data_IF_455450435706
#
_entry.id   IF_455450435706
#
_cell.length_a   1.000
_cell.length_b   1.000
_cell.length_c   1.000
_cell.angle_alpha   90.00
_cell.angle_beta   90.00
_cell.angle_gamma   90.00
#
_symmetry.space_group_name_H-M   'P 1'
#
loop_
_entity.id
_entity.type
_entity.pdbx_description
1 polymer ?
#
# COMPACT_ATOMS: atom_id res chain seq x y z
N UNK A 1 21.98 -38.85 -21.47
CA UNK A 1 22.61 -37.98 -20.49
C UNK A 1 21.95 -36.52 -20.75
N UNK A 2 21.94 -36.20 -22.42
CA UNK A 2 21.28 -34.71 -23.18
C UNK A 2 19.59 -35.09 -22.83
N UNK A 3 19.31 -36.49 -23.47
CA UNK A 3 17.91 -36.18 -22.98
C UNK A 3 17.35 -36.34 -21.78
N UNK A 4 17.89 -37.50 -20.88
CA UNK A 4 17.06 -36.95 -19.89
C UNK A 4 17.42 -35.86 -18.93
N UNK A 5 18.47 -35.32 -19.47
CA UNK A 5 18.66 -33.81 -19.12
C UNK A 5 17.47 -33.09 -19.51
N UNK A 6 17.24 -33.10 -20.47
CA UNK A 6 15.68 -31.51 -21.20
C UNK A 6 15.09 -32.58 -20.45
N UNK A 7 14.47 -34.05 -20.47
CA UNK A 7 13.23 -33.90 -19.39
C UNK A 7 12.88 -33.69 -18.65
N UNK A 8 14.45 -33.70 -17.51
CA UNK A 8 14.46 -33.36 -16.32
C UNK A 8 13.97 -31.71 -15.99
N UNK A 9 14.96 -31.10 -17.00
CA UNK A 9 14.60 -29.61 -17.27
C UNK A 9 13.19 -29.21 -17.19
N UNK A 10 12.53 -29.69 -18.44
CA UNK A 10 11.16 -29.71 -18.38
C UNK A 10 10.43 -30.10 -17.42
N UNK A 11 10.70 -30.87 -16.44
CA UNK A 11 10.12 -31.14 -15.61
C UNK A 11 9.71 -30.40 -14.50
N UNK A 12 11.07 -29.75 -14.27
CA UNK A 12 11.20 -28.36 -13.55
C UNK A 12 10.26 -27.36 -13.57
N UNK A 13 10.30 -27.01 -15.10
CA UNK A 13 9.55 -25.52 -15.69
C UNK A 13 8.60 -26.26 -15.45
N UNK A 14 7.97 -27.48 -15.23
CA UNK A 14 6.26 -27.54 -15.46
C UNK A 14 5.86 -27.55 -14.06
N UNK A 15 6.62 -28.04 -13.16
CA UNK A 15 6.41 -27.75 -11.38
C UNK A 15 5.91 -26.21 -10.94
N UNK A 16 7.48 -25.43 -11.47
CA UNK A 16 7.06 -23.79 -11.50
C UNK A 16 5.89 -23.42 -12.00
N UNK A 17 5.41 -23.76 -12.79
CA UNK A 17 4.41 -23.36 -13.73
C UNK A 17 3.09 -23.98 -13.23
N UNK A 18 3.32 -24.99 -12.70
CA UNK A 18 1.89 -25.82 -11.27
C UNK A 18 2.09 -24.92 -10.31
N UNK A 19 3.13 -24.89 -9.21
CA UNK A 19 3.22 -23.90 -7.92
C UNK A 19 2.62 -22.50 -8.59
N UNK A 20 3.28 -21.67 -9.70
CA UNK A 20 2.15 -20.87 -10.50
C UNK A 20 1.02 -20.61 -10.29
N UNK A 21 0.67 -21.69 -10.91
CA UNK A 21 -1.25 -21.43 -11.10
C UNK A 21 -2.22 -21.73 -10.08
N UNK A 22 -1.10 -22.54 -8.96
CA UNK A 22 -1.66 -22.79 -7.59
C UNK A 22 -2.09 -21.55 -7.01
N UNK A 23 -0.82 -20.74 -6.94
CA UNK A 23 -0.76 -19.38 -6.66
C UNK A 23 -1.99 -18.22 -6.78
N UNK A 24 -2.02 -18.86 -8.31
CA UNK A 24 -3.32 -17.62 -8.80
C UNK A 24 -4.58 -18.21 -8.24
N UNK A 25 -4.56 -19.82 -8.21
CA UNK A 25 -6.08 -20.13 -7.08
C UNK A 25 -6.04 -19.55 -5.95
N UNK A 26 -4.91 -19.81 -5.33
CA UNK A 26 -5.05 -19.51 -3.97
C UNK A 26 -5.52 -18.20 -3.83
N UNK A 27 -4.74 -17.02 -4.49
CA UNK A 27 -5.19 -15.25 -4.70
C UNK A 27 -6.62 -15.63 -4.82
N UNK A 28 -7.20 -16.29 -5.52
CA UNK A 28 -9.09 -16.19 -5.84
C UNK A 28 -9.29 -16.64 -5.03
N UNK A 29 -9.38 -17.96 -4.50
CA UNK A 29 -9.88 -18.38 -3.04
C UNK A 29 -9.88 -17.36 -1.85
N UNK A 30 -8.77 -16.81 -1.54
CA UNK A 30 -8.11 -15.84 -0.40
C UNK A 30 -9.35 -14.02 -0.88
N UNK A 31 -9.03 -14.16 -2.04
CA UNK A 31 -10.06 -13.18 -2.24
C UNK A 31 -11.33 -13.54 -1.71
N UNK A 32 -12.01 -14.23 -2.41
CA UNK A 32 -13.93 -14.59 -2.20
C UNK A 32 -13.62 -15.05 -0.75
N UNK A 33 -12.78 -15.70 0.24
CA UNK A 33 -13.07 -16.07 1.20
C UNK A 33 -13.10 -14.58 2.01
N UNK A 34 -12.21 -13.40 1.93
CA UNK A 34 -12.40 -12.27 2.38
C UNK A 34 -13.67 -11.84 2.03
N UNK A 35 -14.63 -11.71 0.81
CA UNK A 35 -15.47 -11.05 0.48
C UNK A 35 -16.59 -11.82 1.41
N UNK A 36 -16.42 -13.05 1.42
CA UNK A 36 -17.75 -13.89 2.40
C UNK A 36 -17.95 -13.57 3.51
N UNK A 37 -16.44 -13.39 4.20
CA UNK A 37 -16.25 -12.84 5.79
C UNK A 37 -16.62 -11.46 5.43
N UNK A 38 -16.52 -10.60 4.78
CA UNK A 38 -16.91 -9.67 5.09
C UNK A 38 -18.69 -8.81 4.76
N UNK A 39 -19.11 -9.83 4.07
CA UNK A 39 -20.70 -9.94 3.38
C UNK A 39 -21.22 -10.39 5.05
N UNK A 40 -21.03 -11.47 5.90
CA UNK A 40 -21.73 -12.05 6.71
C UNK A 40 -20.97 -11.95 8.23
N UNK A 41 -20.29 -10.76 8.34
CA UNK A 41 -19.54 -10.44 9.44
C UNK A 41 -20.48 -8.91 9.78
N UNK A 42 -21.59 -9.17 10.55
CA UNK A 42 -22.29 -8.34 11.63
C UNK A 42 -21.42 -7.67 13.01
N UNK A 43 -21.03 -6.45 12.65
CA UNK A 43 -20.14 -5.81 13.72
C UNK A 43 -21.68 -5.73 14.49
N UNK A 44 -21.57 -6.25 15.75
CA UNK A 44 -22.81 -6.18 17.06
C UNK A 44 -21.82 -5.61 18.08
N UNK A 45 -20.52 -5.31 17.96
CA UNK A 45 -19.70 -4.99 18.87
C UNK A 45 -19.91 -3.13 18.90
N UNK A 46 -20.16 -2.41 20.30
CA UNK A 46 -20.27 -1.14 19.84
C UNK A 46 -18.96 -0.65 20.53
N UNK A 47 -17.82 -0.81 20.45
CA UNK A 47 -16.88 -0.07 20.82
C UNK A 47 -16.19 0.85 20.01
N UNK A 48 -16.62 2.31 21.04
CA UNK A 48 -16.63 3.37 19.86
C UNK A 48 -15.47 4.71 21.32
N UNK A 49 -14.63 4.27 21.45
CA UNK A 49 -13.74 5.17 22.51
C UNK A 49 -12.83 6.42 21.78
N UNK A 50 -12.50 7.56 22.29
CA UNK A 50 -12.38 8.53 21.18
C UNK A 50 -11.29 8.78 20.65
N UNK A 51 -10.83 8.96 19.22
CA UNK A 51 -9.94 8.84 18.70
C UNK A 51 -9.47 10.21 18.00
N UNK A 52 -7.64 10.43 18.07
CA UNK A 52 -6.85 11.31 17.15
C UNK A 52 -7.13 10.48 15.85
N UNK A 53 -6.89 11.43 14.67
CA UNK A 53 -6.50 11.03 13.82
C UNK A 53 -5.59 12.05 13.44
N UNK A 54 -4.20 11.48 12.73
CA UNK A 54 -3.10 12.12 12.78
C UNK A 54 -2.85 11.96 10.93
N UNK A 55 -3.06 13.14 10.02
CA UNK A 55 -2.94 13.07 8.52
C UNK A 55 -1.60 13.83 8.07
N UNK A 56 -0.28 13.49 7.96
CA UNK A 56 0.69 14.11 7.58
C UNK A 56 0.26 13.72 5.82
N UNK A 57 0.11 15.29 5.79
CA UNK A 57 0.25 16.12 4.55
C UNK A 57 1.69 16.99 3.78
N UNK A 58 2.09 16.55 2.80
CA UNK A 58 2.90 17.31 1.89
C UNK A 58 2.62 17.07 0.40
N UNK A 59 2.20 18.44 0.07
CA UNK A 59 2.06 19.28 -1.77
C UNK A 59 0.20 18.78 -1.88
N UNK A 60 -0.12 18.49 -2.81
CA UNK A 60 -1.18 18.31 -3.72
C UNK A 60 -1.17 16.71 -4.30
N UNK A 61 -1.82 16.19 -3.15
CA UNK A 61 -2.45 14.89 -3.73
C UNK A 61 -3.60 14.97 -4.74
N UNK A 62 -4.24 14.42 -6.09
CA UNK A 62 -5.19 14.55 -6.56
C UNK A 62 -6.30 14.52 -6.07
N UNK A 63 -7.60 14.98 -5.73
CA UNK A 63 -8.55 14.67 -5.22
C UNK A 63 -8.78 15.19 -3.52
N UNK A 64 -7.57 16.03 -2.96
CA UNK A 64 -6.93 16.19 -1.65
C UNK A 64 -8.25 16.39 -0.97
N UNK A 65 -8.65 17.91 -0.81
CA UNK A 65 -10.07 18.11 -0.55
C UNK A 65 -11.38 17.02 -0.33
N UNK A 66 -11.39 16.32 -1.41
CA UNK A 66 -12.44 15.75 -1.08
C UNK A 66 -11.83 14.22 -0.21
N UNK A 67 -10.42 13.68 -0.06
CA UNK A 67 -10.08 12.95 0.33
C UNK A 67 -9.75 13.29 2.21
N UNK A 68 -9.37 14.33 2.31
CA UNK A 68 -9.60 14.82 3.61
C UNK A 68 -10.77 15.08 4.27
N UNK A 69 -11.95 15.72 3.43
CA UNK A 69 -13.63 15.60 3.35
C UNK A 69 -13.67 15.02 4.05
N UNK A 70 -13.66 13.76 3.65
CA UNK A 70 -13.81 12.03 3.76
C UNK A 70 -13.96 11.48 5.38
N UNK A 71 -12.82 12.25 5.75
CA UNK A 71 -11.92 12.43 7.31
C UNK A 71 -12.96 12.85 8.30
N UNK A 72 -13.55 14.08 7.95
CA UNK A 72 -14.32 15.52 8.65
C UNK A 72 -15.80 14.55 8.66
N UNK A 73 -16.22 13.59 7.80
CA UNK A 73 -17.52 13.14 7.30
C UNK A 73 -18.07 12.11 8.32
N UNK A 74 -17.24 11.18 9.51
CA UNK A 74 -17.65 10.74 10.13
C UNK A 74 -18.64 10.31 11.01
N UNK A 75 -19.38 8.47 10.88
CA UNK A 75 -20.52 8.44 11.73
C UNK A 75 -20.06 8.16 13.27
N UNK A 76 -19.20 9.42 13.55
CA UNK A 76 -18.34 8.76 15.25
C UNK A 76 -18.49 9.68 16.28
N UNK A 77 -19.26 9.54 17.65
CA UNK A 77 -19.50 10.03 18.21
C UNK A 77 -18.48 11.33 18.90
N UNK A 78 -17.21 10.98 18.67
CA UNK A 78 -15.95 11.38 19.34
C UNK A 78 -14.62 11.23 18.96
N UNK A 79 -13.89 12.41 17.65
CA UNK A 79 -12.80 12.05 17.04
C UNK A 79 -12.30 13.54 17.17
N UNK A 80 -10.80 13.61 16.96
CA UNK A 80 -10.02 14.63 16.38
C UNK A 80 -9.26 14.67 15.09
N UNK A 81 -9.01 15.60 14.47
CA UNK A 81 -8.27 15.20 13.51
C UNK A 81 -7.34 16.45 13.48
N UNK A 82 -6.05 16.11 12.78
CA UNK A 82 -4.55 16.86 13.33
C UNK A 82 -3.90 16.82 11.96
N UNK A 83 -3.99 17.53 11.19
CA UNK A 83 -3.20 17.65 9.79
C UNK A 83 -1.76 18.27 10.06
N UNK A 84 -0.73 17.62 9.59
CA UNK A 84 0.21 18.03 9.97
C UNK A 84 1.29 18.31 8.26
N UNK A 85 1.97 19.76 8.92
CA UNK A 85 2.30 20.30 7.45
C UNK A 85 3.85 21.04 7.70
N UNK A 86 4.83 20.49 7.11
CA UNK A 86 6.06 21.57 7.15
C UNK A 86 6.65 22.81 6.78
N UNK A 87 5.81 23.55 6.26
CA UNK A 87 5.75 24.77 5.47
C UNK A 87 4.55 25.28 5.51
N UNK A 88 4.62 26.45 5.86
CA UNK A 88 3.08 27.44 5.44
C UNK A 88 3.32 27.53 3.47
N UNK A 89 4.31 27.53 3.08
CA UNK A 89 4.77 27.40 1.91
C UNK A 89 4.09 25.79 0.94
N UNK A 90 3.79 25.22 1.71
CA UNK A 90 3.08 23.85 1.20
C UNK A 90 1.51 24.38 0.60
N UNK A 91 1.56 23.65 -0.34
CA UNK A 91 0.40 24.02 -1.53
C UNK A 91 -1.08 23.95 -1.12
N UNK A 92 -0.70 22.56 -0.14
CA UNK A 92 -1.98 22.08 0.78
C UNK A 92 -2.47 23.15 1.69
N UNK A 93 -1.65 23.84 2.36
CA UNK A 93 -2.26 24.56 3.17
C UNK A 93 -3.32 25.34 3.14
N UNK A 94 -3.37 26.30 2.17
CA UNK A 94 -4.82 27.02 2.01
C UNK A 94 -5.84 25.98 1.79
N UNK A 95 -5.96 24.73 1.27
CA UNK A 95 -7.21 23.68 1.30
C UNK A 95 -7.48 22.65 2.80
N UNK A 96 -5.91 22.93 3.76
CA UNK A 96 -6.22 22.60 4.98
C UNK A 96 -7.32 23.81 6.04
N UNK A 97 -6.37 24.98 5.63
CA UNK A 97 -7.40 26.29 6.38
C UNK A 97 -9.07 25.99 5.60
N UNK A 98 -9.24 25.55 4.36
CA UNK A 98 -10.37 25.90 3.77
C UNK A 98 -11.22 24.87 4.90
N UNK A 99 -11.07 23.52 5.05
CA UNK A 99 -11.30 22.51 5.27
C UNK A 99 -11.54 22.33 6.80
N UNK A 100 -11.05 23.48 7.64
CA UNK A 100 -10.91 23.64 9.10
C UNK A 100 -11.98 24.78 9.46
N UNK A 101 -12.21 25.78 8.46
CA UNK A 101 -13.73 26.82 8.34
C UNK A 101 -14.72 26.11 8.20
N UNK A 102 -14.59 24.93 7.59
CA UNK A 102 -15.79 24.68 7.21
C UNK A 102 -16.36 23.51 7.86
N UNK A 103 -15.87 22.93 8.53
CA UNK A 103 -16.10 21.93 9.76
C UNK A 103 -15.58 22.07 11.13
N UNK A 104 -16.31 23.59 11.69
CA UNK A 104 -15.74 24.64 12.35
C UNK A 104 -16.60 23.69 14.00
N UNK A 105 -17.86 22.82 14.07
CA UNK A 105 -18.53 21.75 15.04
C UNK A 105 -17.00 20.87 15.24
N UNK A 106 -16.07 19.96 14.46
CA UNK A 106 -15.76 19.05 14.65
C UNK A 106 -14.00 19.71 15.34
N UNK A 107 -13.78 18.83 16.30
CA UNK A 107 -12.36 18.87 16.70
C UNK A 107 -11.22 19.08 15.56
N UNK A 108 -10.99 19.68 14.57
CA UNK A 108 -9.95 20.28 13.46
C UNK A 108 -8.83 21.13 13.58
N UNK A 109 -7.98 20.81 13.83
CA UNK A 109 -6.64 21.82 13.69
C UNK A 109 -5.42 21.24 13.25
N UNK A 110 -4.52 22.22 12.72
CA UNK A 110 -3.35 21.70 12.33
C UNK A 110 -2.17 22.07 13.47
N UNK A 111 -0.60 21.20 12.80
CA UNK A 111 0.36 21.37 13.37
C UNK A 111 1.56 21.64 11.74
N UNK A 112 1.99 22.82 12.26
CA UNK A 112 2.91 23.50 11.35
C UNK A 112 4.37 23.61 11.67
N UNK A 113 5.21 22.46 11.80
CA UNK A 113 6.20 22.49 12.25
C UNK A 113 7.51 21.65 11.12
N UNK A 114 8.62 22.40 10.96
CA UNK A 114 9.65 21.81 10.00
C UNK A 114 10.62 20.56 10.63
N UNK A 115 10.46 20.64 11.49
CA UNK A 115 11.67 19.91 13.11
C UNK A 115 11.71 18.84 12.18
N UNK A 116 12.52 18.12 11.78
CA UNK A 116 13.31 16.38 11.47
C UNK A 116 13.67 15.79 12.75
N UNK A 117 13.15 14.43 12.72
CA UNK A 117 13.99 13.47 13.52
C UNK A 117 14.99 12.30 13.22
N UNK A 118 14.90 12.50 12.07
CA UNK A 118 15.57 11.08 11.30
C UNK A 118 15.00 11.33 9.33
N UNK A 119 15.48 10.29 8.87
CA UNK A 119 15.44 10.34 7.39
C UNK A 119 14.13 10.04 6.96
N UNK A 120 13.13 9.74 7.90
CA UNK A 120 11.37 9.65 7.13
C UNK A 120 10.82 11.10 7.65
N UNK A 121 10.67 11.83 6.62
CA UNK A 121 9.90 13.10 6.41
C UNK A 121 8.40 13.08 7.46
N UNK A 122 7.92 12.06 6.42
CA UNK A 122 6.14 11.69 7.02
C UNK A 122 6.66 10.67 8.50
N UNK A 123 7.18 10.52 9.25
CA UNK A 123 7.66 10.12 10.60
C UNK A 123 8.26 11.19 11.44
N UNK A 124 8.60 12.13 10.91
CA UNK A 124 9.02 13.06 11.59
C UNK A 124 7.84 14.26 11.96
N UNK A 125 6.89 14.49 10.75
CA UNK A 125 5.62 15.24 11.09
C UNK A 125 4.57 14.40 11.75
N UNK A 126 4.95 12.97 11.78
CA UNK A 126 4.11 12.29 13.24
C UNK A 126 4.18 12.60 14.15
N UNK A 127 5.54 13.08 14.99
CA UNK A 127 6.37 13.39 16.11
C UNK A 127 5.54 14.54 16.10
N UNK A 128 5.89 15.46 15.31
CA UNK A 128 5.08 16.87 15.58
C UNK A 128 3.99 16.85 15.89
N UNK A 129 3.48 15.90 15.37
CA UNK A 129 1.76 16.17 15.23
C UNK A 129 1.79 15.77 17.02
N UNK A 130 2.07 14.42 17.42
CA UNK A 130 2.15 14.03 18.53
C UNK A 130 1.18 14.35 19.68
N UNK A 131 2.01 15.41 20.17
CA UNK A 131 1.55 16.62 21.57
C UNK A 131 0.64 16.89 21.28
N UNK A 132 -0.50 17.97 20.18
CA UNK A 132 -1.53 18.08 20.15
C UNK A 132 -2.40 16.65 19.94
N UNK A 133 -2.34 15.29 19.74
CA UNK A 133 -3.19 14.47 19.63
C UNK A 133 -3.84 14.33 21.49
N UNK A 134 -5.48 13.99 21.75
CA UNK A 134 -5.75 14.34 23.02
C UNK A 134 -6.00 12.66 23.25
N UNK A 135 -6.23 11.78 22.77
CA UNK A 135 -7.00 10.09 22.70
C UNK A 135 -6.23 9.26 23.08
N UNK A 136 -6.31 7.97 23.33
CA UNK A 136 -5.39 7.10 23.65
C UNK A 136 -5.68 6.72 22.50
N UNK A 137 -6.64 6.43 21.54
CA UNK A 137 -6.30 5.63 20.37
C UNK A 137 -5.90 6.58 19.11
N UNK A 138 -4.45 6.41 18.32
CA UNK A 138 -4.22 6.93 17.58
C UNK A 138 -3.76 6.67 16.13
N UNK A 139 -4.72 7.45 15.19
CA UNK A 139 -4.85 6.82 13.89
C UNK A 139 -4.26 7.57 13.04
N UNK A 140 -3.32 6.86 11.96
CA UNK A 140 -2.79 7.63 11.25
C UNK A 140 -3.17 6.90 9.70
N UNK A 141 -3.55 8.03 8.88
CA UNK A 141 -3.92 7.91 7.74
C UNK A 141 -3.26 8.45 6.54
N UNK A 142 -2.39 7.93 5.33
CA UNK A 142 -2.12 8.92 4.66
C UNK A 142 -2.96 10.17 3.60
N UNK A 143 -2.72 10.95 2.94
CA UNK A 143 -3.35 12.38 2.42
C UNK A 143 -4.06 11.79 0.83
N UNK A 144 -3.84 10.74 0.60
CA UNK A 144 -4.39 9.75 -0.50
C UNK A 144 -5.93 9.22 -0.55
N UNK A 145 -5.53 9.21 0.79
CA UNK A 145 -6.72 7.99 1.24
C UNK A 145 -8.73 8.56 1.29
N UNK A 146 -9.24 7.88 0.75
CA UNK A 146 -10.79 7.95 0.66
C UNK A 146 -11.08 7.25 1.48
N UNK A 147 -12.02 7.62 2.54
CA UNK A 147 -12.81 6.56 3.83
C UNK A 147 -13.93 7.26 3.26
N UNK A 148 -15.41 5.62 3.93
CA UNK A 148 -16.78 5.70 4.23
C UNK A 148 -16.86 6.62 5.55
N UNK A 149 -18.32 6.63 5.58
CA UNK A 149 -18.73 7.34 6.90
C UNK A 149 -18.70 6.52 8.05
N UNK A 150 -18.94 5.23 7.78
CA UNK A 150 -18.37 3.88 9.11
C UNK A 150 -17.11 3.80 9.22
N UNK A 151 -16.21 4.38 8.42
CA UNK A 151 -14.58 4.03 8.23
C UNK A 151 -14.13 3.68 10.03
N UNK A 152 -13.99 4.79 11.16
CA UNK A 152 -13.88 5.06 12.32
C UNK A 152 -14.72 3.52 13.10
N UNK A 153 -16.25 3.25 13.16
CA UNK A 153 -17.07 2.41 13.61
C UNK A 153 -16.17 1.15 13.42
N UNK A 154 -15.88 1.04 12.04
CA UNK A 154 -15.53 -0.68 11.59
C UNK A 154 -14.15 -0.64 12.64
N UNK A 155 -12.87 0.14 12.19
CA UNK A 155 -11.56 0.00 12.75
C UNK A 155 -11.44 0.03 14.37
N UNK A 156 -12.47 0.92 14.78
CA UNK A 156 -12.43 0.32 16.34
C UNK A 156 -13.07 -0.38 16.77
N UNK A 157 -14.14 -1.16 16.36
CA UNK A 157 -14.82 -2.71 16.93
C UNK A 157 -13.90 -3.80 17.31
N UNK A 158 -12.40 -3.98 16.65
CA UNK A 158 -11.47 -5.18 17.09
C UNK A 158 -10.75 -4.26 18.03
N UNK A 159 -10.78 -3.36 18.80
CA UNK A 159 -10.18 -2.74 19.93
C UNK A 159 -10.77 -3.73 21.40
N UNK A 160 -12.09 -4.04 21.42
CA UNK A 160 -13.12 -4.41 22.57
C UNK A 160 -12.21 -5.44 22.97
N UNK A 161 -11.61 -6.38 22.08
CA UNK A 161 -10.43 -7.29 22.64
C UNK A 161 -8.89 -6.59 22.44
N UNK A 162 -8.65 -6.64 23.86
CA UNK A 162 -7.75 -6.37 24.94
C UNK A 162 -6.28 -6.57 24.14
N UNK A 163 -6.05 -7.69 23.51
CA UNK A 163 -5.06 -8.35 23.05
C UNK A 163 -4.76 -7.65 21.99
N UNK A 164 -5.73 -7.06 21.50
CA UNK A 164 -5.47 -6.39 20.14
C UNK A 164 -4.68 -5.03 20.46
N UNK A 165 -3.50 -5.12 19.39
CA UNK A 165 -2.82 -3.46 20.27
C UNK A 165 -2.38 -2.63 18.53
N UNK A 166 -2.86 -3.15 17.12
CA UNK A 166 -3.04 -2.16 16.37
C UNK A 166 -4.23 -2.95 15.22
N UNK A 167 -4.72 -1.38 14.43
CA UNK A 167 -5.77 -2.04 13.52
C UNK A 167 -5.30 -1.67 12.41
N UNK A 168 -5.14 -2.29 11.25
CA UNK A 168 -5.34 -2.10 9.65
C UNK A 168 -5.94 -1.95 8.90
N UNK A 169 -6.04 -1.81 7.97
CA UNK A 169 -7.03 -2.24 6.86
C UNK A 169 -6.04 -1.99 5.43
N UNK A 170 -7.26 -3.18 4.27
CA UNK A 170 -6.59 -3.25 3.16
C UNK A 170 -7.09 -1.66 2.74
N UNK A 171 -6.34 -1.62 1.34
CA UNK A 171 -7.17 -0.24 0.46
C UNK A 171 -6.83 -0.72 -1.25
N UNK A 172 -7.71 -0.52 -2.26
CA UNK A 172 -8.00 -0.64 -3.44
C UNK A 172 -7.45 0.64 -4.18
N UNK A 173 -7.23 0.75 -5.20
CA UNK A 173 -6.67 1.39 -5.91
C UNK A 173 -7.23 1.98 -7.14
N UNK A 174 -7.69 3.66 -6.93
CA UNK A 174 -9.11 3.89 -7.93
C UNK A 174 -7.93 5.22 -8.33
N UNK A 175 -7.65 4.50 -9.96
CA UNK A 175 -7.14 5.58 -10.57
C UNK A 175 -7.54 6.96 -11.37
N UNK A 176 -6.71 7.71 -10.90
CA UNK A 176 -7.14 9.36 -11.54
C UNK A 176 -5.93 9.57 -12.71
N UNK A 177 -6.56 9.94 -13.82
CA UNK A 177 -5.58 10.36 -14.85
C UNK A 177 -5.39 9.08 -16.23
N UNK A 178 -4.35 8.81 -16.42
CA UNK A 178 -3.89 8.36 -17.78
C UNK A 178 -3.27 6.63 -17.45
N UNK A 179 -2.64 5.76 -18.84
CA UNK A 179 -2.45 4.67 -18.15
C UNK A 179 -1.45 4.53 -17.35
N UNK A 180 -0.61 5.15 -16.52
CA UNK A 180 0.27 5.04 -15.55
C UNK A 180 -0.42 4.71 -14.31
N UNK A 181 -1.10 5.48 -14.37
CA UNK A 181 -2.37 4.89 -13.14
C UNK A 181 -3.13 4.01 -13.18
N UNK A 182 -3.64 3.79 -14.03
CA UNK A 182 -4.75 2.36 -14.25
C UNK A 182 -3.70 1.51 -14.00
N UNK A 183 -2.40 1.39 -14.01
CA UNK A 183 -1.35 0.51 -14.26
C UNK A 183 -0.95 -0.17 -12.51
N UNK A 184 -0.69 1.30 -12.03
CA UNK A 184 -0.75 1.25 -10.51
C UNK A 184 -1.75 0.89 -9.73
N UNK A 185 -2.94 1.15 -10.63
CA UNK A 185 -4.25 1.12 -9.42
C UNK A 185 -4.47 -0.66 -9.36
N UNK A 186 -4.69 -1.51 -10.82
CA UNK A 186 -4.45 -2.91 -11.15
C UNK A 186 -3.18 -2.98 -10.39
N UNK A 187 -2.04 -3.20 -10.01
CA UNK A 187 -0.81 -3.67 -8.77
C UNK A 187 -1.37 -3.68 -7.67
N UNK A 188 -2.17 -2.90 -7.19
CA UNK A 188 -2.66 -2.81 -6.03
C UNK A 188 -3.16 -3.25 -5.66
N UNK A 189 -4.37 -3.62 -6.63
CA UNK A 189 -5.73 -4.53 -6.58
C UNK A 189 -5.57 -6.07 -6.80
N UNK A 190 -4.25 -5.99 -7.62
CA UNK A 190 -4.62 -7.64 -8.37
C UNK A 190 -3.18 -8.19 -7.75
N UNK A 191 -2.64 -7.61 -7.30
CA UNK A 191 -1.31 -8.31 -6.57
C UNK A 191 -0.88 -7.95 -5.20
N UNK A 192 -0.72 -6.74 -4.54
CA UNK A 192 -0.68 -6.51 -3.46
C UNK A 192 -2.26 -7.02 -2.51
N UNK A 193 -3.39 -6.56 -2.73
CA UNK A 193 -4.63 -6.95 -1.67
C UNK A 193 -4.36 -8.09 -1.76
N UNK A 194 -4.52 -9.32 -2.88
CA UNK A 194 -4.91 -10.58 -2.47
C UNK A 194 -2.99 -11.18 -1.97
N UNK A 195 -2.11 -10.85 -2.16
CA UNK A 195 -1.16 -11.21 -1.21
C UNK A 195 -0.67 -11.14 0.14
N UNK A 196 -2.10 -9.75 0.45
CA UNK A 196 -1.84 -9.40 2.00
C UNK A 196 -2.83 -10.74 2.32
N UNK A 197 -4.04 -10.80 1.66
CA UNK A 197 -4.96 -11.85 2.02
C UNK A 197 -4.20 -13.26 2.19
N UNK A 198 -3.48 -13.90 1.17
CA UNK A 198 -2.69 -14.78 1.31
C UNK A 198 -1.99 -14.67 2.61
N UNK A 199 -1.16 -14.18 3.05
CA UNK A 199 -0.44 -13.69 4.06
C UNK A 199 -1.20 -14.14 4.98
N UNK A 200 -2.50 -13.47 5.83
CA UNK A 200 -3.28 -13.40 6.54
C UNK A 200 -3.55 -14.75 6.25
N UNK A 201 -3.85 -15.90 5.62
CA UNK A 201 -4.44 -16.71 6.12
C UNK A 201 -3.65 -18.01 6.23
N UNK A 202 -2.33 -17.78 5.86
CA UNK A 202 -1.09 -18.42 5.94
C UNK A 202 -0.40 -18.46 7.43
N UNK A 203 -0.65 -17.02 8.20
CA UNK A 203 0.12 -16.44 9.21
C UNK A 203 -0.80 -15.20 10.49
N UNK A 204 -0.52 -15.20 11.60
CA UNK A 204 -0.91 -14.02 12.11
C UNK A 204 -0.28 -12.77 11.46
N UNK A 205 -0.82 -11.77 11.28
CA UNK A 205 -0.64 -10.62 11.00
C UNK A 205 0.10 -10.52 11.84
N UNK A 206 1.43 -9.86 11.35
CA UNK A 206 2.57 -8.70 11.69
C UNK A 206 2.82 -7.35 11.52
N UNK A 207 2.41 -6.80 10.67
CA UNK A 207 2.65 -5.50 10.18
C UNK A 207 0.95 -4.73 10.10
N UNK A 208 1.79 -3.47 9.91
CA UNK A 208 0.58 -2.37 9.32
C UNK A 208 0.92 -1.57 8.18
N UNK A 209 -0.33 -1.46 7.26
CA UNK A 209 -0.45 -0.86 5.96
C UNK A 209 -0.94 0.69 6.49
N UNK A 210 0.66 1.16 5.28
CA UNK A 210 0.41 2.80 5.37
C UNK A 210 -0.42 3.52 5.22
N UNK A 211 -1.87 3.15 4.60
CA UNK A 211 -3.22 3.64 4.16
C UNK A 211 -3.76 4.01 5.55
N UNK A 212 -4.23 2.90 6.41
CA UNK A 212 -4.77 3.36 7.81
C UNK A 212 -3.40 2.43 9.05
N UNK A 213 -3.38 3.06 9.47
CA UNK A 213 -2.98 2.41 10.78
C UNK A 213 -3.63 3.21 12.08
N UNK A 214 -3.86 2.35 13.34
CA UNK A 214 -4.56 2.83 14.33
C UNK A 214 -4.02 1.66 15.46
N UNK A 215 -2.91 2.58 16.60
CA UNK A 215 -2.54 1.84 17.69
C UNK A 215 -2.99 2.57 18.82
N UNK A 216 -2.66 1.69 20.00
CA UNK A 216 -2.86 2.49 21.21
C UNK A 216 -1.99 3.13 21.63
N UNK A 217 -2.14 4.45 22.77
CA UNK A 217 -1.22 5.68 23.03
C UNK A 217 -0.19 4.85 23.70
N UNK A 218 -0.71 3.98 24.21
CA UNK A 218 0.10 3.38 25.90
C UNK A 218 1.38 2.40 25.08
N UNK A 219 0.88 1.42 24.36
CA UNK A 219 1.77 0.98 23.41
C UNK A 219 3.02 1.70 22.49
N UNK A 220 2.25 2.52 21.51
CA UNK A 220 3.74 3.14 21.22
C UNK A 220 4.42 3.92 21.97
N UNK A 221 4.06 4.00 23.14
CA UNK A 221 4.94 4.87 24.04
C UNK A 221 5.97 3.77 24.68
N UNK A 222 5.32 2.71 24.31
CA UNK A 222 6.10 1.09 24.91
C UNK A 222 7.20 0.54 23.93
N UNK A 223 6.93 1.28 23.01
CA UNK A 223 8.31 1.05 21.48
C UNK A 223 8.94 2.13 21.35
N UNK A 224 9.15 3.46 21.82
CA UNK A 224 9.70 4.34 21.93
C UNK A 224 9.31 6.02 21.28
N UNK A 225 7.44 5.64 21.45
CA UNK A 225 6.83 6.39 20.29
C UNK A 225 7.44 6.27 18.84
N UNK A 226 6.48 7.01 17.94
CA UNK A 226 6.82 7.55 16.50
C UNK A 226 8.40 8.01 16.37
N UNK A 227 9.15 8.21 17.42
CA UNK A 227 11.12 8.45 17.10
C UNK A 227 11.34 7.21 16.94
N UNK A 228 10.83 5.91 17.70
CA UNK A 228 11.94 4.80 17.13
C UNK A 228 11.35 4.20 15.50
N UNK A 229 10.60 5.06 14.49
CA UNK A 229 10.64 4.72 13.37
C UNK A 229 10.85 5.54 12.55
N UNK A 230 11.73 6.76 13.33
CA UNK A 230 12.12 7.68 12.40
C UNK A 230 13.13 7.70 11.45
N UNK A 231 14.18 6.37 11.40
CA UNK A 231 14.62 6.46 10.37
C UNK A 231 14.54 5.09 9.35
N UNK A 232 13.13 4.12 9.36
CA UNK A 232 12.74 3.39 8.89
C UNK A 232 12.11 3.47 7.68
N UNK A 233 11.99 3.23 6.50
CA UNK A 233 11.77 3.45 5.19
C UNK A 233 9.90 2.91 5.28
N UNK A 234 9.76 1.84 5.83
CA UNK A 234 8.62 0.79 5.89
C UNK A 234 8.01 1.35 7.37
N UNK A 235 7.57 2.41 7.88
CA UNK A 235 7.49 2.93 8.96
C UNK A 235 5.65 1.98 9.60
N UNK A 236 5.26 2.07 8.85
CA UNK A 236 3.91 1.28 8.69
C UNK A 236 4.44 -0.66 9.25
N UNK A 237 5.05 -1.37 8.40
CA UNK A 237 5.93 -2.14 8.46
C UNK A 237 6.18 -2.36 9.60
N UNK A 238 7.24 -1.69 10.43
CA UNK A 238 7.95 -1.38 12.04
C UNK A 238 7.27 -1.30 12.80
N UNK A 239 6.17 -0.46 12.40
CA UNK A 239 4.90 -0.10 13.66
C UNK A 239 4.41 -1.60 13.96
N UNK A 240 3.85 -2.36 13.17
CA UNK A 240 2.99 -3.77 13.31
C UNK A 240 3.88 -4.36 13.98
N UNK A 241 5.52 -4.39 13.43
CA UNK A 241 6.40 -5.67 13.77
C UNK A 241 6.85 -5.31 15.54
N UNK A 242 6.92 -4.37 15.72
CA UNK A 242 7.10 -3.50 17.04
C UNK A 242 5.99 -4.38 17.91
N UNK A 243 4.39 -3.57 17.68
CA UNK A 243 3.79 -3.96 18.88
C UNK A 243 3.37 -5.19 19.17
N UNK A 244 3.80 -6.16 17.79
CA UNK A 244 2.91 -7.91 17.30
C UNK A 244 5.06 -8.19 18.55
N UNK A 245 5.79 -7.83 18.21
CA UNK A 245 6.51 -7.80 19.80
C UNK A 245 6.48 -8.12 20.75
N UNK A 246 5.87 -6.89 21.23
CA UNK A 246 5.51 -6.62 22.81
C UNK A 246 4.43 -7.97 22.73
N UNK A 247 3.77 -9.07 22.15
CA UNK A 247 2.62 -9.99 22.39
C UNK A 247 1.24 -9.48 22.27
N UNK A 248 0.79 -7.94 21.23
CA UNK A 248 -0.36 -7.86 21.20
C UNK A 248 -0.80 -8.06 19.60
N UNK A 249 -1.68 -8.92 19.49
CA UNK A 249 -2.34 -9.10 17.78
C UNK A 249 -2.48 -7.87 17.10
N UNK A 250 -2.14 -7.90 16.22
CA UNK A 250 -2.44 -6.77 14.81
C UNK A 250 -3.64 -7.38 14.12
N UNK A 251 -4.53 -6.49 13.79
CA UNK A 251 -5.96 -7.12 12.99
C UNK A 251 -6.19 -6.23 12.11
N UNK A 252 -5.89 -7.22 10.83
CA UNK A 252 -6.62 -6.73 9.64
C UNK A 252 -8.45 -6.51 9.75
N UNK A 253 -8.96 -5.16 9.66
CA UNK A 253 -10.14 -4.88 9.54
C UNK A 253 -10.58 -5.52 8.47
N UNK A 254 -11.88 -5.93 7.71
CA UNK A 254 -12.76 -6.47 6.93
C UNK A 254 -12.76 -4.95 6.13
N UNK A 255 -12.36 -4.16 6.36
CA UNK A 255 -12.87 -2.96 5.46
C UNK A 255 -11.50 -2.69 4.60
N UNK A 256 -12.10 -2.28 3.03
CA UNK A 256 -11.14 -1.33 2.20
C UNK A 256 -11.56 -0.13 1.77
N UNK A 257 -10.50 0.54 2.48
CA UNK A 257 -10.23 2.03 1.97
C UNK A 257 -9.88 2.42 0.49
N UNK A 258 -10.32 3.45 -0.06
CA UNK A 258 -9.96 3.87 -1.75
C UNK A 258 -8.40 4.50 -1.39
N UNK A 259 -7.69 3.97 -1.86
CA UNK A 259 -6.73 5.02 -2.70
C UNK A 259 -6.63 5.42 -4.01
N UNK A 260 -6.47 6.94 -3.70
CA UNK A 260 -6.67 7.67 -5.01
C UNK A 260 -5.22 7.82 -5.35
N UNK A 261 -5.32 7.06 -6.57
CA UNK A 261 -3.64 7.28 -7.87
C UNK A 261 -3.53 7.67 -8.85
N UNK A 262 -2.38 8.43 -8.72
CA UNK A 262 -2.12 9.27 -9.95
C UNK A 262 -1.10 9.08 -10.06
N UNK A 263 -0.24 8.54 -11.16
CA UNK A 263 0.84 8.46 -11.79
C UNK A 263 0.76 9.67 -13.26
N UNK A 264 1.66 10.24 -12.73
CA UNK A 264 2.07 11.29 -13.84
C UNK A 264 2.13 11.09 -15.07
N UNK A 265 3.93 10.03 -14.96
CA UNK A 265 4.37 9.35 -16.11
C UNK A 265 4.42 7.95 -15.50
N UNK A 266 5.32 7.15 -16.62
CA UNK A 266 5.68 6.20 -16.90
C UNK A 266 6.62 6.05 -15.97
N UNK A 267 7.63 7.06 -15.90
CA UNK A 267 8.84 7.50 -15.18
C UNK A 267 8.58 7.13 -13.62
N UNK A 268 7.57 7.66 -13.11
CA UNK A 268 7.28 8.16 -12.24
C UNK A 268 6.38 6.52 -11.12
N UNK A 269 5.69 6.07 -12.24
CA UNK A 269 5.23 4.50 -11.93
C UNK A 269 6.10 3.55 -11.34
N UNK A 270 7.20 3.12 -12.40
CA UNK A 270 8.57 2.75 -12.37
C UNK A 270 9.11 3.19 -11.14
N UNK A 271 9.29 4.25 -11.13
CA UNK A 271 10.18 4.78 -9.23
C UNK A 271 9.18 4.21 -8.17
N UNK A 272 8.23 4.46 -8.30
CA UNK A 272 7.02 4.10 -6.93
C UNK A 272 7.05 2.40 -7.32
N UNK A 273 7.10 1.84 -7.77
CA UNK A 273 7.04 0.18 -7.60
C UNK A 273 8.42 -0.20 -7.34
N UNK A 274 9.21 0.02 -7.88
CA UNK A 274 11.04 0.18 -7.56
C UNK A 274 11.02 0.34 -6.08
N UNK A 275 10.57 1.53 -5.41
CA UNK A 275 10.51 1.62 -4.08
C UNK A 275 10.08 0.77 -3.52
N UNK A 276 8.45 0.28 -3.50
CA UNK A 276 8.12 -0.75 -2.94
C UNK A 276 8.69 -1.98 -2.81
N UNK A 277 9.12 -2.73 -4.02
CA UNK A 277 9.72 -3.56 -4.64
C UNK A 277 10.79 -3.74 -3.87
N UNK A 278 12.10 -2.84 -3.57
CA UNK A 278 13.27 -2.48 -2.86
C UNK A 278 13.30 -2.97 -1.68
N UNK A 279 11.27 -1.74 -1.50
CA UNK A 279 11.61 -2.10 0.58
C UNK A 279 11.17 -3.59 1.08
N UNK A 280 10.39 -4.18 -0.04
CA UNK A 280 9.70 -5.55 0.71
C UNK A 280 11.00 -6.72 0.55
N UNK A 281 11.76 -6.43 -0.39
CA UNK A 281 13.17 -7.27 -0.34
C UNK A 281 13.99 -6.83 0.44
N UNK A 282 14.08 -5.88 1.22
CA UNK A 282 14.60 -5.60 2.55
C UNK A 282 13.80 -5.83 3.84
N UNK A 283 12.57 -6.07 4.16
CA UNK A 283 12.32 -6.20 5.28
C UNK A 283 11.70 -7.50 5.14
N UNK A 284 11.35 -8.38 4.28
CA UNK A 284 10.73 -9.64 3.68
C UNK A 284 12.25 -10.54 2.50
N UNK A 285 12.84 -10.62 2.62
CA UNK A 285 14.27 -11.45 1.47
C UNK A 285 13.26 -12.27 1.04
N UNK A 286 12.67 -13.19 1.43
CA UNK A 286 12.51 -14.45 1.53
C UNK A 286 11.10 -14.71 0.74
N UNK A 287 10.13 -13.85 1.20
CA UNK A 287 8.67 -13.96 1.37
C UNK A 287 8.97 -13.46 -0.35
N UNK A 288 10.23 -11.79 -0.93
CA UNK A 288 10.12 -11.54 -1.84
C UNK A 288 10.86 -12.30 -2.74
N UNK A 289 11.82 -13.16 -2.42
CA UNK A 289 12.31 -13.98 -3.59
C UNK A 289 11.37 -14.95 -4.03
N UNK A 290 10.33 -15.30 -3.39
CA UNK A 290 9.22 -16.14 -3.46
C UNK A 290 8.18 -15.63 -4.41
N UNK A 291 8.25 -14.19 -4.68
CA UNK A 291 7.13 -13.25 -5.30
C UNK A 291 7.59 -14.08 -6.58
N UNK A 292 8.34 -14.31 -7.67
CA UNK A 292 8.72 -14.69 -8.62
C UNK A 292 7.20 -15.51 -8.96
N UNK A 293 7.04 -16.59 -7.98
CA UNK A 293 5.27 -17.40 -8.39
C UNK A 293 4.47 -16.61 -8.60
N UNK A 294 4.38 -15.53 -8.34
CA UNK A 294 3.35 -14.11 -8.74
C UNK A 294 2.95 -14.00 -10.37
N UNK A 295 4.43 -14.21 -10.85
CA UNK A 295 4.71 -14.10 -12.55
C UNK A 295 3.63 -14.98 -13.47
N UNK A 296 2.92 -15.15 -13.23
CA UNK A 296 1.81 -16.49 -13.56
C UNK A 296 1.63 -16.52 -14.88
N UNK A 297 1.61 -15.46 -15.76
CA UNK A 297 1.67 -15.54 -17.26
C UNK A 297 2.87 -15.34 -18.08
N UNK A 298 3.78 -15.11 -17.69
CA UNK A 298 4.97 -14.79 -17.90
C UNK A 298 5.61 -16.14 -17.98
N UNK A 299 5.61 -16.79 -16.56
CA UNK A 299 5.95 -18.63 -16.28
C UNK A 299 5.32 -19.06 -17.46
N UNK A 300 3.71 -19.21 -17.64
CA UNK A 300 2.76 -20.02 -18.23
C UNK A 300 2.92 -19.55 -19.75
N UNK A 301 3.88 -18.80 -20.02
CA UNK A 301 4.33 -18.15 -21.09
C UNK A 301 5.77 -19.54 -22.03
N UNK A 302 6.90 -19.04 -21.07
CA UNK A 302 8.06 -19.89 -21.16
C UNK A 302 7.63 -21.08 -21.00
N UNK A 303 6.83 -21.34 -20.52
CA UNK A 303 6.95 -22.59 -20.15
C UNK A 303 6.69 -23.62 -21.37
N UNK A 304 5.45 -22.43 -22.18
CA UNK A 304 4.45 -22.57 -23.40
C UNK A 304 5.50 -22.88 -24.18
N UNK A 305 6.47 -21.95 -24.37
CA UNK A 305 7.89 -22.10 -25.88
C UNK A 305 8.39 -23.31 -25.46
N UNK A 306 8.97 -23.21 -24.74
CA UNK A 306 9.63 -24.74 -23.78
C UNK A 306 9.17 -26.10 -24.54
N UNK A 307 7.85 -26.31 -24.21
CA UNK A 307 6.93 -27.22 -24.55
C UNK A 307 6.90 -27.36 -26.11
N UNK A 308 6.54 -26.37 -27.01
CA UNK A 308 6.64 -26.45 -28.00
C UNK A 308 7.92 -26.49 -28.62
N UNK A 309 8.90 -26.43 -28.06
CA UNK A 309 9.87 -27.21 -28.66
C UNK A 309 10.23 -28.57 -28.89
N UNK A 310 9.70 -29.44 -27.75
CA UNK A 310 9.58 -30.77 -27.93
C UNK A 310 8.45 -31.20 -28.03
N UNK A 311 7.48 -30.65 -28.29
CA UNK A 311 6.59 -31.51 -28.84
C UNK A 311 6.08 -31.28 -29.92
N UNK A 312 6.14 -29.86 -30.81
CA UNK A 312 5.26 -29.46 -31.99
C UNK A 312 4.06 -29.17 -31.77
N UNK A 313 3.26 -29.30 -30.59
CA UNK A 313 2.07 -29.63 -30.75
C UNK A 313 1.52 -28.25 -29.77
N UNK A 314 1.21 -27.00 -30.70
CA UNK A 314 0.06 -25.85 -30.73
C UNK A 314 -0.89 -26.12 -29.62
N UNK A 315 -2.09 -27.08 -29.58
CA UNK A 315 -3.19 -27.10 -29.02
C UNK A 315 -2.47 -26.95 -26.88
N UNK A 316 -1.17 -28.07 -26.58
CA UNK A 316 -0.99 -28.78 -25.37
C UNK A 316 -0.10 -27.54 -24.77
N UNK A 317 0.56 -26.81 -25.96
CA UNK A 317 1.20 -25.83 -25.52
C UNK A 317 0.83 -24.38 -25.20
N UNK A 318 -0.23 -23.76 -25.94
CA UNK A 318 -1.20 -22.82 -25.75
C UNK A 318 -2.27 -22.85 -24.42
N UNK A 319 -2.55 -24.63 -23.98
CA UNK A 319 -3.84 -24.54 -22.99
C UNK A 319 -3.13 -23.85 -21.69
N UNK A 320 -2.31 -23.76 -21.31
CA UNK A 320 -1.94 -23.57 -19.69
C UNK A 320 -1.51 -21.87 -20.33
N UNK A 321 -1.42 -21.43 -20.58
CA UNK A 321 -1.20 -19.94 -21.08
C UNK A 321 -2.62 -19.53 -21.21
N UNK A 322 -3.42 -20.19 -21.73
CA UNK A 322 -5.68 -19.50 -22.25
C UNK A 322 -5.79 -19.90 -20.34
N UNK A 323 -5.52 -21.19 -19.99
CA UNK A 323 -5.93 -21.24 -18.61
C UNK A 323 -5.43 -20.44 -17.73
N UNK A 324 -4.05 -19.73 -17.29
CA UNK A 324 -3.73 -18.79 -16.57
C UNK A 324 -3.92 -17.58 -17.29
N UNK A 325 -4.74 -17.18 -18.28
CA UNK A 325 -5.22 -16.02 -18.81
C UNK A 325 -6.76 -15.85 -18.24
N UNK A 326 -7.57 -16.68 -18.70
CA UNK A 326 -8.31 -16.84 -18.04
C UNK A 326 -8.91 -16.54 -16.28
N UNK A 327 -7.82 -16.86 -15.67
CA UNK A 327 -7.64 -17.18 -13.96
C UNK A 327 -7.67 -15.81 -13.53
N UNK A 328 -6.64 -14.96 -14.54
CA UNK A 328 -6.41 -13.75 -14.09
C UNK A 328 -7.08 -12.53 -14.86
N UNK A 329 -8.17 -13.10 -15.83
CA UNK A 329 -9.24 -12.31 -16.01
C UNK A 329 -10.13 -12.18 -15.18
N UNK A 330 -10.49 -13.68 -14.44
CA UNK A 330 -11.73 -13.74 -13.53
C UNK A 330 -11.28 -12.83 -12.13
N UNK A 331 -9.63 -13.13 -11.76
CA UNK A 331 -9.46 -12.32 -10.54
C UNK A 331 -9.09 -10.59 -10.63
N UNK A 332 -9.05 -10.24 -11.76
CA UNK A 332 -9.25 -9.01 -12.11
C UNK A 332 -11.18 -8.39 -12.01
N UNK A 333 -11.55 -9.40 -12.58
CA UNK A 333 -13.16 -8.70 -12.29
C UNK A 333 -13.55 -9.27 -10.94
N UNK A 334 -13.23 -10.23 -10.12
CA UNK A 334 -13.60 -10.33 -8.72
C UNK A 334 -12.92 -9.27 -7.94
N UNK A 335 -11.48 -9.07 -7.86
CA UNK A 335 -11.14 -7.63 -7.18
C UNK A 335 -11.75 -6.58 -7.18
N UNK A 336 -12.39 -6.29 -8.78
CA UNK A 336 -12.81 -5.24 -9.12
C UNK A 336 -14.13 -4.79 -8.56
N UNK A 337 -14.73 -5.90 -8.18
CA UNK A 337 -16.40 -5.82 -7.79
C UNK A 337 -16.44 -5.74 -6.39
N UNK A 338 -14.62 -6.46 -5.53
CA UNK A 338 -14.70 -6.35 -4.13
C UNK A 338 -14.39 -5.32 -3.85
N UNK A 339 -13.55 -4.68 -4.47
CA UNK A 339 -13.41 -2.88 -3.78
C UNK A 339 -14.03 -2.15 -4.65
N UNK A 340 -15.40 -2.31 -5.68
CA UNK A 340 -16.32 -1.40 -5.38
C UNK A 340 -15.29 -0.54 -6.77
N UNK A 341 -14.17 -0.26 -7.25
CA UNK A 341 -13.69 0.41 -8.02
C UNK A 341 -13.88 0.74 -9.66
N UNK A 342 -14.62 1.20 -9.70
CA UNK A 342 -15.28 1.65 -11.08
C UNK A 342 -13.45 2.01 -12.14
N UNK A 343 -12.69 2.42 -11.38
CA UNK A 343 -11.06 2.23 -12.20
C UNK A 343 -10.66 1.95 -12.01
N UNK A 344 -10.14 0.68 -11.98
CA UNK A 344 -9.48 -0.06 -10.97
C UNK A 344 -8.36 -0.42 -12.58
N UNK A 345 -8.10 0.12 -13.68
CA UNK A 345 -8.22 -0.19 -14.95
C UNK A 345 -9.09 -1.31 -15.91
N UNK A 346 -7.87 -1.59 -17.27
CA UNK A 346 -9.06 -2.20 -17.73
C UNK A 346 -8.33 -3.81 -17.98
N UNK A 347 -9.38 -5.17 -18.63
CA UNK A 347 -8.97 -5.96 -18.41
C UNK A 347 -7.86 -6.49 -19.54
N UNK A 348 -7.68 -5.86 -20.68
CA UNK A 348 -6.74 -5.82 -21.85
C UNK A 348 -5.58 -5.40 -21.07
N UNK A 349 -4.94 -4.53 -20.11
CA UNK A 349 -3.80 -3.98 -19.55
C UNK A 349 -3.38 -5.18 -18.77
N UNK A 350 -4.03 -6.77 -18.53
CA UNK A 350 -3.59 -7.48 -17.84
C UNK A 350 -1.84 -8.14 -18.62
N UNK A 351 -1.75 -8.07 -19.45
CA UNK A 351 -0.52 -8.80 -20.09
C UNK A 351 0.53 -7.76 -19.90
N UNK A 352 0.29 -6.20 -20.11
CA UNK A 352 1.07 -4.90 -20.32
C UNK A 352 1.17 -5.28 -18.59
N UNK A 353 0.58 -5.18 -17.42
CA UNK A 353 0.76 -5.44 -16.62
C UNK A 353 1.80 -6.48 -15.28
N UNK A 354 1.72 -7.03 -16.25
CA UNK A 354 2.42 -8.49 -15.55
C UNK A 354 3.65 -9.25 -16.22
N UNK A 355 4.04 -8.43 -17.56
CA UNK A 355 5.45 -7.82 -18.00
C UNK A 355 5.89 -6.60 -17.28
N UNK A 356 5.32 -5.39 -17.03
CA UNK A 356 5.58 -4.54 -15.84
C UNK A 356 6.41 -4.97 -14.14
N UNK A 357 5.55 -5.94 -13.81
CA UNK A 357 5.70 -6.56 -12.82
C UNK A 357 6.53 -7.39 -12.71
N UNK A 358 7.03 -8.14 -13.64
CA UNK A 358 7.81 -9.08 -13.80
C UNK A 358 9.54 -8.18 -13.68
N UNK A 359 9.26 -7.37 -14.95
CA UNK A 359 10.47 -6.22 -15.31
C UNK A 359 10.93 -5.56 -13.94
N UNK A 360 10.16 -4.89 -13.42
CA UNK A 360 10.75 -4.21 -11.74
C UNK A 360 11.11 -5.12 -10.68
N UNK A 361 10.38 -6.32 -10.82
CA UNK A 361 10.88 -7.27 -9.74
C UNK A 361 11.95 -7.57 -10.28
N UNK A 362 12.71 -7.61 -11.44
CA UNK A 362 13.80 -8.29 -11.40
C UNK A 362 15.11 -7.39 -11.43
N UNK A 363 14.00 -5.78 -12.13
CA UNK A 363 15.44 -4.34 -11.80
C UNK A 363 15.42 -4.70 -10.47
N UNK A 364 14.47 -4.69 -9.29
CA UNK A 364 14.31 -4.70 -8.24
C UNK A 364 15.49 -5.34 -7.49
N UNK A 365 16.26 -6.03 -8.04
CA UNK A 365 17.45 -7.00 -7.23
C UNK A 365 18.62 -6.18 -7.44
N UNK A 366 18.55 -5.03 -8.66
CA UNK A 366 19.99 -4.42 -8.80
C UNK A 366 19.97 -3.31 -7.68
N UNK A 367 20.69 -2.71 -7.02
CA UNK A 367 20.84 -1.54 -6.56
C UNK A 367 20.24 -1.55 -5.26
N UNK A 368 20.31 -0.56 -4.67
CA UNK A 368 19.86 -0.80 -3.15
C UNK A 368 19.03 1.26 -3.23
N UNK A 369 19.40 2.09 -4.00
CA UNK A 369 19.16 3.30 -3.67
C UNK A 369 17.08 3.52 -4.72
N UNK A 370 16.89 4.43 -3.61
CA UNK A 370 15.53 4.65 -3.71
C UNK A 370 14.99 6.07 -3.95
N UNK A 371 14.41 6.48 -4.74
CA UNK A 371 13.87 7.59 -4.92
C UNK A 371 12.19 7.80 -4.04
N UNK A 372 12.38 8.56 -2.97
CA UNK A 372 10.87 8.89 -2.48
C UNK A 372 10.63 10.54 -2.40
N UNK A 373 10.10 11.12 -3.54
CA UNK A 373 9.71 12.41 -3.83
C UNK A 373 10.99 12.65 -4.27
N UNK A 374 10.99 13.95 -4.21
CA UNK A 374 12.77 14.53 -4.29
C UNK A 374 14.17 14.02 -4.07
N UNK A 375 13.96 13.50 -2.95
CA UNK A 375 14.80 12.92 -2.35
C UNK A 375 15.19 11.20 -2.83
N UNK A 376 17.02 11.00 -2.87
CA UNK A 376 17.32 9.80 -3.15
C UNK A 376 18.09 9.47 -1.44
N UNK A 377 17.60 7.95 -1.61
CA UNK A 377 18.14 7.44 -0.05
C UNK A 377 18.73 5.45 -0.55
N UNK A 378 19.45 5.73 0.16
CA UNK A 378 20.11 4.01 0.18
C UNK A 378 19.44 3.41 1.72
N UNK A 379 19.08 2.11 0.89
CA UNK A 379 18.30 1.57 2.42
C UNK A 379 19.24 0.30 2.50
N UNK A 380 19.74 0.42 3.84
CA UNK A 380 20.15 -0.88 4.39
C UNK A 380 19.54 -2.60 4.39
N UNK A 381 20.31 -3.15 4.91
CA UNK A 381 19.90 -4.61 5.14
C UNK A 381 18.79 -4.91 6.20
N UNK A 382 18.82 -3.64 7.41
CA UNK A 382 18.00 -3.96 8.51
C UNK A 382 16.48 -2.94 8.20
N UNK A 383 16.22 -2.19 6.57
CA UNK A 383 15.41 -1.24 6.63
C UNK A 383 15.23 -0.18 6.75
N UNK A 384 16.19 0.88 7.41
CA UNK A 384 17.16 1.80 7.67
C UNK A 384 17.21 2.65 6.35
N UNK A 385 16.87 3.72 6.61
CA UNK A 385 17.13 4.62 5.49
C UNK A 385 18.22 5.79 5.37
N UNK A 386 19.19 5.99 4.55
CA UNK A 386 20.03 6.59 4.98
C UNK A 386 20.18 7.60 3.54
N UNK A 387 20.42 9.38 4.29
CA UNK A 387 20.42 10.34 2.82
C UNK A 387 21.67 9.88 1.64
N UNK A 388 21.27 10.34 0.54
CA UNK A 388 22.62 10.50 -0.01
C UNK A 388 23.03 11.50 0.15
N UNK A 389 24.61 11.90 0.80
CA UNK A 389 25.51 13.12 0.61
C UNK A 389 25.27 14.08 -0.47
N UNK A 390 24.89 13.70 -1.67
CA UNK A 390 25.34 14.49 -2.93
C UNK A 390 24.01 15.16 -3.32
N UNK A 391 22.81 15.74 -1.85
CA UNK A 391 21.85 16.51 -1.65
C UNK A 391 21.78 17.51 -0.96
N UNK A 392 22.54 17.44 -0.32
CA UNK A 392 22.78 18.44 1.46
C UNK A 392 23.26 19.79 0.89
N UNK A 393 24.28 20.12 -0.29
CA UNK A 393 24.18 21.28 -0.51
C UNK A 393 24.03 22.14 -1.78
N UNK A 394 22.73 21.78 -2.44
CA UNK A 394 21.62 22.63 -3.27
C UNK A 394 19.61 22.28 -3.82
N UNK A 395 19.73 22.10 -3.08
CA UNK A 395 17.98 22.28 -2.74
C UNK A 395 16.97 22.90 -1.97
N UNK A 396 17.14 24.37 -2.21
CA UNK A 396 15.88 25.10 -1.91
C UNK A 396 14.64 24.12 -2.00
N UNK A 397 13.80 23.52 -1.48
CA UNK A 397 12.98 22.82 -1.63
C UNK A 397 11.37 23.48 -2.63
N UNK A 398 11.98 25.00 -2.72
CA UNK A 398 10.75 25.96 -3.26
C UNK A 398 11.16 26.19 -4.81
N UNK A 399 12.40 26.00 -5.29
CA UNK A 399 12.74 26.28 -6.25
C UNK A 399 12.55 25.58 -7.36
N UNK A 400 12.18 23.80 -7.59
CA UNK A 400 11.91 23.02 -8.41
C UNK A 400 10.50 22.53 -9.00
N UNK A 401 9.78 23.74 -8.64
CA UNK A 401 8.07 22.89 -9.46
C UNK A 401 7.93 23.86 -10.56
N UNK A 402 7.76 22.73 -11.23
CA UNK A 402 7.36 23.44 -13.07
C UNK A 402 6.18 24.37 -12.40
N UNK A 403 5.93 24.99 -12.25
CA UNK A 403 4.56 26.12 -12.64
C UNK A 403 3.92 25.28 -13.59
N UNK A 404 2.15 24.94 -13.76
CA UNK A 404 1.43 24.66 -13.94
C UNK A 404 0.61 26.21 -14.10
N UNK A 405 0.82 26.88 -15.14
CA UNK A 405 0.08 27.95 -14.91
C UNK A 405 -1.41 28.19 -15.55
N UNK A 406 -2.50 27.99 -14.77
CA UNK A 406 -3.86 28.58 -15.58
C UNK A 406 -4.53 27.83 -16.28
N UNK A 407 -5.72 27.59 -15.84
CA UNK A 407 -6.73 27.87 -16.76
C UNK A 407 -8.29 27.89 -15.46
N UNK A 408 -8.66 29.37 -15.86
CA UNK A 408 -10.07 30.00 -14.92
C UNK A 408 -10.97 29.34 -15.61
N UNK A 409 -12.09 29.06 -14.31
CA UNK A 409 -13.56 28.82 -14.49
C UNK A 409 -13.54 27.50 -14.02
N UNK A 410 -14.77 28.02 -12.95
CA UNK A 410 -16.17 27.43 -12.49
C UNK A 410 -15.33 26.54 -11.10
#
# INVERSE_FOLDING_TARGET
MQIEFFIFFELCIALVCLCSAGYLAFALFAVERFNYKRKTSISTINFQPSVSILKPIYGLDVELIKNIRSFCQQDYPDYQIIFGLHSKDDPAFPIVKKIIKEFKKLDVTYVLDSRLYGSNYKVSNLINMYPTAKHDYLLVADSDMRVSPNYLSDLMSPFADSSVGAVTSLYSGSARGKLASSLNAMFINEWFLPSVLISKILQPIKFCLGATMIVRRDLLKKIGGFKSLSNYLADDYMLGKLISDLGYKIHLSDLIVENIVEETSFKDLILHELRWARTLRRVEPLGYFFTFLTDTLIISSVTAIIFYISTQNLGLTLFPVLLVLLARIILHIRTKQITGSSRAGSVWLIPLRDILSFSIRVISFTGTSIQWRNNAFNVDRSGLIHAEKKMLIESDPVKDMPYLATSQDY
#
